data_IF_774132215122
#
_entry.id   IF_774132215122
#
_cell.length_a   1.000
_cell.length_b   1.000
_cell.length_c   1.000
_cell.angle_alpha   90.00
_cell.angle_beta   90.00
_cell.angle_gamma   90.00
#
_symmetry.space_group_name_H-M   'P 1'
#
loop_
_entity.id
_entity.type
_entity.pdbx_description
1 polymer ?
#
# COMPACT_ATOMS: atom_id res chain seq x y z
N UNK A 1 -14.27 -12.23 7.31
CA UNK A 1 -13.53 -12.41 8.59
C UNK A 1 -12.00 -12.56 8.10
N UNK A 2 -11.26 -11.44 7.77
CA UNK A 2 -9.91 -12.19 6.85
C UNK A 2 -8.90 -12.89 7.41
N UNK A 3 -8.79 -13.99 6.86
CA UNK A 3 -8.09 -15.01 7.67
C UNK A 3 -6.29 -14.50 7.79
N UNK A 4 -5.43 -14.96 8.73
CA UNK A 4 -4.23 -14.43 8.57
C UNK A 4 -3.35 -14.27 7.52
N UNK A 5 -3.69 -15.81 7.00
CA UNK A 5 -2.84 -15.72 5.83
C UNK A 5 -2.72 -14.73 4.61
N UNK A 6 -4.56 -14.70 4.58
CA UNK A 6 -4.81 -13.66 3.54
C UNK A 6 -4.08 -11.99 3.77
N UNK A 7 -4.30 -11.55 5.07
CA UNK A 7 -3.78 -10.55 5.25
C UNK A 7 -2.39 -10.84 4.80
N UNK A 8 -1.27 -11.24 4.91
CA UNK A 8 -0.01 -11.59 5.04
C UNK A 8 0.50 -11.75 3.08
N UNK A 9 -0.69 -12.90 2.95
CA UNK A 9 -0.46 -12.42 1.13
C UNK A 9 -0.58 -10.92 0.39
N UNK A 10 -1.80 -10.37 0.88
CA UNK A 10 -2.05 -8.66 0.83
C UNK A 10 -0.83 -7.29 0.69
N UNK A 11 -0.32 -8.38 1.95
CA UNK A 11 1.32 -7.12 2.58
C UNK A 11 2.06 -7.67 2.18
N UNK A 12 2.47 -8.80 1.44
CA UNK A 12 3.84 -9.27 0.24
C UNK A 12 3.30 -8.14 -0.75
N UNK A 13 1.95 -8.39 -1.45
CA UNK A 13 1.81 -7.87 -2.78
C UNK A 13 1.67 -6.37 -2.60
N UNK A 14 1.16 -5.57 -1.58
CA UNK A 14 1.71 -4.11 -1.62
C UNK A 14 3.50 -4.28 -1.26
N UNK A 15 3.94 -4.21 -0.50
CA UNK A 15 4.91 -4.54 -0.88
C UNK A 15 6.15 -4.42 -1.83
N UNK A 16 5.80 -5.61 -2.45
CA UNK A 16 5.95 -5.46 -4.43
C UNK A 16 5.88 -4.44 -4.84
N UNK A 17 4.59 -3.74 -5.07
CA UNK A 17 4.47 -2.55 -5.60
C UNK A 17 4.45 -1.35 -5.66
N UNK A 18 4.61 -1.28 -3.64
CA UNK A 18 5.41 -0.26 -3.47
C UNK A 18 7.10 0.01 -3.55
N UNK A 19 7.61 -1.55 -3.66
CA UNK A 19 9.06 -1.46 -4.14
C UNK A 19 8.84 -1.27 -5.80
N UNK A 20 8.35 -1.50 -6.35
CA UNK A 20 8.58 -1.45 -7.72
C UNK A 20 8.34 0.43 -8.06
N UNK A 21 7.01 1.18 -7.24
CA UNK A 21 6.74 2.65 -7.82
C UNK A 21 8.41 3.03 -6.49
N UNK A 22 8.65 2.92 -5.69
CA UNK A 22 9.70 3.79 -5.00
C UNK A 22 11.50 3.14 -4.98
N UNK A 23 11.49 1.92 -5.88
CA UNK A 23 12.33 1.49 -6.37
C UNK A 23 13.30 1.10 -5.12
N UNK A 24 13.13 0.90 -3.29
CA UNK A 24 13.65 0.28 -2.93
C UNK A 24 12.65 -0.11 -1.95
N UNK A 25 13.69 -1.07 -1.00
CA UNK A 25 12.52 -1.81 0.05
C UNK A 25 12.35 -1.05 1.10
N UNK A 26 13.35 -0.35 1.46
CA UNK A 26 13.24 0.94 2.55
C UNK A 26 12.18 2.16 2.23
N UNK A 27 12.21 2.22 0.98
CA UNK A 27 11.28 3.86 0.77
C UNK A 27 10.07 3.02 0.78
N UNK A 28 9.52 1.86 0.25
CA UNK A 28 8.45 0.90 0.27
C UNK A 28 7.80 1.31 1.84
N UNK A 29 8.54 0.20 2.40
CA UNK A 29 8.82 0.12 3.88
C UNK A 29 8.30 1.15 5.09
N UNK A 30 9.27 2.33 4.51
CA UNK A 30 8.81 3.54 5.24
C UNK A 30 7.24 4.24 4.87
N UNK A 31 7.17 3.84 3.37
CA UNK A 31 5.65 4.71 3.24
C UNK A 31 4.70 3.18 3.15
N UNK A 32 4.80 2.66 3.49
CA UNK A 32 3.92 1.90 4.08
C UNK A 32 3.05 1.48 5.36
N UNK A 33 4.17 2.01 6.26
CA UNK A 33 3.99 2.40 8.14
C UNK A 33 3.98 3.87 8.45
N UNK A 34 4.14 4.69 7.43
CA UNK A 34 3.53 6.39 7.47
C UNK A 34 2.14 6.37 7.55
N UNK A 35 1.48 7.14 7.95
CA UNK A 35 0.31 8.07 8.02
C UNK A 35 0.13 8.71 6.70
N UNK A 36 -0.71 8.42 5.90
CA UNK A 36 -1.11 8.47 4.65
C UNK A 36 -2.52 9.53 5.05
N UNK A 37 -2.08 11.05 4.48
CA UNK A 37 -3.19 11.91 4.99
C UNK A 37 -4.99 11.48 3.35
N UNK A 38 -4.34 11.04 2.97
CA UNK A 38 -5.20 10.62 1.85
C UNK A 38 -6.08 9.77 2.08
N UNK A 39 -5.63 8.61 3.11
CA UNK A 39 -6.19 7.25 3.46
C UNK A 39 -6.55 7.30 4.73
N UNK A 40 -6.32 8.45 5.59
CA UNK A 40 -6.22 8.44 7.06
C UNK A 40 -6.01 7.62 7.91
N UNK A 41 -5.03 6.90 7.54
CA UNK A 41 -4.63 5.56 8.41
C UNK A 41 -3.07 5.31 7.27
N UNK A 42 -2.35 4.25 7.99
CA UNK A 42 -1.16 3.42 7.62
C UNK A 42 -1.75 2.92 6.28
N UNK A 43 -0.99 3.09 5.15
CA UNK A 43 -1.14 1.63 4.02
C UNK A 43 -1.58 0.56 4.66
N UNK A 44 -0.70 -0.26 5.38
CA UNK A 44 -1.14 -1.50 5.91
C UNK A 44 -1.94 -2.01 7.02
N UNK A 45 -2.40 -0.75 7.58
CA UNK A 45 -3.74 -0.98 8.60
C UNK A 45 -5.17 -1.01 7.40
N UNK A 46 -4.69 -0.11 6.56
CA UNK A 46 -5.86 -0.18 5.61
C UNK A 46 -5.89 -1.64 4.58
N UNK A 47 -4.83 -2.03 4.23
CA UNK A 47 -4.67 -3.49 3.93
C UNK A 47 -5.43 -4.55 4.64
N UNK A 48 -5.70 -4.49 5.90
CA UNK A 48 -6.81 -5.46 6.68
C UNK A 48 -8.07 -5.48 5.95
N UNK A 49 -8.53 -4.72 5.40
CA UNK A 49 -10.10 -4.73 4.27
C UNK A 49 -9.46 -4.59 3.03
N UNK A 50 -10.50 -5.42 1.95
CA UNK A 50 -10.45 -5.61 0.86
C UNK A 50 -10.41 -4.17 0.13
N UNK A 51 -11.33 -3.51 0.38
CA UNK A 51 -11.56 -2.01 0.16
C UNK A 51 -10.59 -1.05 0.36
N UNK A 52 -9.95 -0.96 1.31
CA UNK A 52 -8.53 -0.30 1.58
C UNK A 52 -7.28 -1.08 1.17
N UNK A 53 -7.16 -2.03 0.54
CA UNK A 53 -6.47 -2.68 -0.01
C UNK A 53 -6.52 -1.87 -1.62
N UNK A 54 -7.51 -1.72 -2.15
CA UNK A 54 -8.01 -1.23 -3.55
C UNK A 54 -7.28 0.35 -3.67
N UNK A 55 -7.77 0.95 -2.39
CA UNK A 55 -7.14 2.58 -2.51
C UNK A 55 -6.19 2.44 -2.28
N UNK A 56 -5.51 1.89 -1.10
CA UNK A 56 -3.83 1.78 -1.35
C UNK A 56 -2.97 1.87 -2.49
N UNK A 57 -3.73 0.68 -3.62
CA UNK A 57 -3.47 0.25 -4.96
C UNK A 57 -3.33 1.54 -5.78
N UNK A 58 -4.32 2.38 -6.05
CA UNK A 58 -4.76 3.13 -6.52
C UNK A 58 -4.00 4.60 -6.12
N UNK A 59 -3.44 5.01 -4.75
CA UNK A 59 -2.10 5.90 -4.48
C UNK A 59 -1.06 5.27 -5.54
N UNK A 60 -0.60 4.33 -4.92
CA UNK A 60 0.51 3.76 -5.51
C UNK A 60 1.01 3.63 -7.22
N UNK A 61 -0.43 3.29 -7.70
CA UNK A 61 -0.41 3.67 -9.12
C UNK A 61 -0.79 5.18 -9.59
N UNK A 62 -1.01 5.35 -8.94
CA UNK A 62 -1.13 7.54 -9.16
C UNK A 62 0.75 7.71 -9.20
N UNK A 63 1.02 7.40 -7.98
CA UNK A 63 2.48 7.97 -8.22
C UNK A 63 3.52 7.20 -9.21
N UNK A 64 3.03 6.00 -9.31
CA UNK A 64 4.07 5.31 -10.42
C UNK A 64 3.76 6.01 -11.76
N UNK A 65 3.16 6.09 -12.30
CA UNK A 65 2.60 6.78 -13.45
C UNK A 65 2.76 8.84 -13.51
N UNK A 66 3.01 9.02 -12.28
CA UNK A 66 3.26 10.54 -12.46
C UNK A 66 2.11 11.34 -11.92
N UNK A 67 1.33 10.90 -11.06
CA UNK A 67 -0.04 11.25 -11.21
C UNK A 67 0.04 12.84 -11.29
N UNK A 68 -0.59 13.33 -12.50
CA UNK A 68 -1.25 14.50 -12.83
C UNK A 68 -2.09 15.22 -12.42
N UNK A 69 -1.93 15.47 -11.13
CA UNK A 69 -2.85 16.27 -10.20
C UNK A 69 -3.85 17.61 -10.94
#
# INVERSE_FOLDING_TARGET
>A
MTTKSELEFRIDELQALAIETFGTKTMADTWLHKENFVLGATPISMAESASGLTEVKKILSAISYGGVV
#
